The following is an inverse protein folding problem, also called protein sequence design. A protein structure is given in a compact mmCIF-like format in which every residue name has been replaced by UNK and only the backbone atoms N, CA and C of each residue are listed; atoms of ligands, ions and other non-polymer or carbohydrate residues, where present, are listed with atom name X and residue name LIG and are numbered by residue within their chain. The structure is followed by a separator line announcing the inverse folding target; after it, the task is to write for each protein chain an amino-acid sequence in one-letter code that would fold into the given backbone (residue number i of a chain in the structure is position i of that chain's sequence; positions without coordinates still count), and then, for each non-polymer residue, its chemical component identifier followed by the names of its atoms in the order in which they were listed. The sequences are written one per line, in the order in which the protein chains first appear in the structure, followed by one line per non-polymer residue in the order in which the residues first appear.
data_IF_049674128074
#
_entry.id   IF_049674128074
#
_cell.length_a   1.000
_cell.length_b   1.000
_cell.length_c   1.000
_cell.angle_alpha   90.00
_cell.angle_beta   90.00
_cell.angle_gamma   90.00
#
_symmetry.space_group_name_H-M   'P 1'
#
loop_
_entity.id
_entity.type
_entity.pdbx_description
1 polymer ?
#
# COMPACT_ATOMS: atom_id res chain seq x y z
N UNK A 1 -12.34 9.28 4.86
CA UNK A 1 -11.38 9.40 3.55
C UNK A 1 -11.06 11.04 3.49
N UNK A 2 -10.96 11.78 4.34
CA UNK A 2 -10.94 12.85 4.50
C UNK A 2 -9.78 13.32 3.68
N UNK A 3 -8.34 12.94 3.05
CA UNK A 3 -7.65 13.44 2.30
C UNK A 3 -7.89 13.31 0.72
N UNK A 4 -8.61 11.67 0.33
CA UNK A 4 -8.71 11.39 -1.01
C UNK A 4 -10.13 10.68 -0.86
N UNK A 5 -10.56 10.50 -2.21
CA UNK A 5 -11.97 9.47 -2.14
C UNK A 5 -11.06 8.15 -2.75
N UNK A 6 -10.44 8.11 -3.37
CA UNK A 6 -9.06 6.88 -3.65
C UNK A 6 -8.13 6.57 -2.88
N UNK A 7 -8.67 5.24 -1.95
CA UNK A 7 -8.16 5.01 -1.18
C UNK A 7 -8.63 3.09 -1.47
N UNK A 8 -7.60 2.78 -2.01
CA UNK A 8 -7.57 1.41 -1.87
C UNK A 8 -6.25 0.28 -0.69
N UNK A 9 -7.30 -0.68 -0.47
CA UNK A 9 -6.25 -1.88 0.22
C UNK A 9 -5.48 -2.72 -0.67
N UNK A 10 -4.00 -2.81 -0.52
CA UNK A 10 -3.18 -3.69 -1.12
C UNK A 10 -2.61 -4.95 -0.19
N UNK A 11 -2.57 -5.96 -0.38
CA UNK A 11 -1.18 -6.79 0.25
C UNK A 11 -0.41 -6.27 1.59
N UNK A 12 -0.43 -5.93 2.69
CA UNK A 12 0.45 -5.43 3.95
C UNK A 12 0.20 -3.94 3.12
N UNK A 13 -0.80 -3.42 2.79
CA UNK A 13 -0.17 -1.89 2.34
C UNK A 13 -1.68 -0.75 1.98
N UNK A 14 -1.81 0.47 2.44
CA UNK A 14 -3.27 0.93 2.30
C UNK A 14 -2.58 2.34 1.12
N UNK A 15 -3.10 2.00 -0.26
CA UNK A 15 -2.94 2.46 -1.16
C UNK A 15 -3.55 4.19 -1.41
N UNK A 16 -3.14 5.30 -1.39
CA UNK A 16 -3.90 6.80 -1.67
C UNK A 16 -3.67 7.54 -3.13
N UNK A 17 -4.18 7.12 -3.65
CA UNK A 17 -4.36 8.67 -5.24
C UNK A 17 -4.41 9.88 -4.46
N UNK A 18 -3.68 10.99 -4.52
CA UNK A 18 -3.49 12.35 -3.80
C UNK A 18 -3.29 13.36 -4.99
N UNK A 19 -3.12 13.20 -6.18
CA UNK A 19 -2.99 13.80 -6.97
C UNK A 19 -3.96 14.66 -7.31
N UNK A 20 -5.55 14.01 -7.47
CA UNK A 20 -6.40 15.26 -7.27
C UNK A 20 -6.72 16.53 -6.01
N UNK A 21 -6.24 15.95 -5.21
CA UNK A 21 -6.54 16.40 -3.56
C UNK A 21 -5.58 17.72 -3.55
N UNK A 22 -3.76 17.08 -3.88
CA UNK A 22 -2.90 17.61 -3.13
C UNK A 22 -2.75 18.89 -3.05
N UNK A 23 -3.39 19.77 -3.82
CA UNK A 23 -3.25 21.37 -4.09
C UNK A 23 -4.39 21.83 -3.03
N UNK A 24 -5.40 21.18 -2.47
CA UNK A 24 -5.88 21.81 -1.39
C UNK A 24 -5.82 21.55 -0.01
N UNK A 25 -4.78 20.52 -0.13
CA UNK A 25 -3.79 20.36 1.17
C UNK A 25 -2.35 21.32 1.26
N UNK A 26 -2.31 21.93 0.70
CA UNK A 26 -1.03 23.07 0.07
C UNK A 26 -0.25 22.63 0.08
N UNK A 27 -0.10 21.49 -0.62
CA UNK A 27 0.72 20.64 -1.09
C UNK A 27 1.30 19.28 -0.77
N UNK A 28 2.36 18.26 -1.32
CA UNK A 28 2.68 16.60 -1.18
C UNK A 28 2.89 16.79 0.31
N UNK A 29 3.88 17.74 0.60
CA UNK A 29 4.57 17.71 2.27
C UNK A 29 3.81 18.13 3.21
N UNK A 30 3.42 19.14 2.93
CA UNK A 30 1.95 19.46 4.42
C UNK A 30 0.91 18.32 3.99
N UNK A 31 0.52 17.80 3.41
CA UNK A 31 -0.66 16.53 3.50
C UNK A 31 0.15 15.53 3.74
N UNK A 32 1.25 15.22 3.65
CA UNK A 32 2.31 13.58 4.45
C UNK A 32 2.51 13.86 5.98
N UNK A 33 2.28 15.65 6.35
CA UNK A 33 2.25 15.66 7.34
C UNK A 33 1.57 15.75 8.07
N UNK A 34 0.19 16.16 7.45
CA UNK A 34 -1.33 16.14 8.37
C UNK A 34 -1.28 14.93 8.52
N UNK A 35 -1.32 13.88 7.80
CA UNK A 35 -1.51 12.62 7.36
C UNK A 35 -0.80 11.77 8.74
N UNK A 36 -0.05 11.95 9.25
CA UNK A 36 0.99 11.62 10.03
C UNK A 36 0.82 11.79 11.35
N UNK A 37 0.51 13.57 11.61
CA UNK A 37 0.20 14.09 12.45
C UNK A 37 -1.39 13.42 13.22
N UNK A 38 -2.33 13.49 12.18
CA UNK A 38 -3.82 13.23 12.62
C UNK A 38 -4.04 11.60 12.84
N UNK A 39 -3.36 10.66 12.40
CA UNK A 39 -3.07 9.22 12.38
C UNK A 39 -1.61 9.08 12.99
N UNK A 40 -0.96 9.42 14.36
CA UNK A 40 -0.17 9.05 15.02
C UNK A 40 0.22 7.16 15.18
N UNK A 41 1.15 6.70 14.15
CA UNK A 41 1.03 5.29 13.93
C UNK A 41 1.36 4.94 15.87
N UNK A 42 0.74 3.81 16.21
CA UNK A 42 1.14 3.12 17.35
C UNK A 42 2.22 2.24 17.22
N UNK A 43 2.74 2.00 15.88
CA UNK A 43 3.69 1.50 15.13
C UNK A 43 4.44 1.97 14.17
N UNK A 44 6.39 1.83 14.33
CA UNK A 44 6.81 2.09 12.95
C UNK A 44 6.00 2.13 12.13
N UNK A 45 5.23 2.81 11.13
CA UNK A 45 4.65 2.63 9.47
C UNK A 45 5.34 3.14 8.35
N UNK A 46 6.24 2.30 7.55
CA UNK A 46 6.63 3.04 6.76
C UNK A 46 6.13 3.34 5.21
N UNK A 47 6.38 4.51 4.52
CA UNK A 47 5.23 5.06 3.54
C UNK A 47 6.42 5.35 2.42
N UNK A 48 5.60 4.98 1.32
CA UNK A 48 7.06 5.42 0.25
C UNK A 48 5.58 6.21 -1.11
N UNK A 49 6.09 6.81 -2.30
CA UNK A 49 5.86 7.18 -2.73
C UNK A 49 6.02 7.50 -4.12
N UNK A 50 5.51 7.83 -5.40
CA UNK A 50 5.56 7.23 -6.28
C UNK A 50 4.75 7.81 -7.68
N UNK A 51 5.17 7.56 -8.95
CA UNK A 51 4.52 8.72 -9.65
C UNK A 51 3.06 7.85 -10.38
N UNK A 52 3.14 6.47 -9.99
CA UNK A 52 2.11 5.44 -10.08
C UNK A 52 1.87 4.78 -8.55
N UNK A 53 0.86 4.06 -8.79
CA UNK A 53 0.92 3.14 -7.98
C UNK A 53 1.44 2.17 -7.54
N UNK A 54 1.74 1.48 -8.52
CA UNK A 54 2.97 0.61 -8.66
C UNK A 54 4.41 0.82 -8.18
N UNK A 55 4.63 1.96 -8.75
CA UNK A 55 6.12 2.37 -8.16
C UNK A 55 5.88 2.80 -6.98
N UNK A 56 5.01 3.44 -6.19
CA UNK A 56 5.12 3.63 -5.07
C UNK A 56 4.72 2.20 -4.40
N UNK A 57 4.51 1.79 -4.48
CA UNK A 57 4.32 -0.36 -3.94
C UNK A 57 5.77 -0.65 -3.97
N UNK A 58 6.25 -0.36 -4.59
CA UNK A 58 7.58 -1.76 -5.09
C UNK A 58 8.27 -0.70 -3.90
N UNK A 59 8.72 0.82 -4.16
CA UNK A 59 9.26 1.13 -2.69
C UNK A 59 9.21 1.52 -1.72
N UNK A 60 7.90 1.21 -1.43
CA UNK A 60 7.76 0.47 0.47
C UNK A 60 7.76 -1.02 0.49
N UNK A 61 7.94 -1.65 -1.00
CA UNK A 61 8.16 -3.75 -0.59
C UNK A 61 9.61 -3.48 -0.63
N UNK A 62 10.45 -2.42 -1.45
CA UNK A 62 12.08 -2.89 -1.29
C UNK A 62 12.20 -2.21 -0.34
N UNK A 63 11.48 -1.03 0.59
CA UNK A 63 12.39 -0.62 1.64
C UNK A 63 11.96 -1.50 2.88
N UNK A 64 10.60 -1.99 2.60
CA UNK A 64 10.26 -3.12 4.06
C UNK A 64 11.40 -4.15 3.94
N UNK A 65 11.84 -4.52 2.63
CA UNK A 65 12.61 -5.91 2.50
C UNK A 65 14.13 -5.67 2.52
N UNK A 66 14.49 -3.97 2.27
CA UNK A 66 15.98 -3.80 3.37
C UNK A 66 16.11 -3.86 4.92
N UNK A 67 15.04 -3.29 5.27
CA UNK A 67 14.38 -3.32 6.29
C UNK A 67 14.76 -3.99 7.37
N UNK A 68 14.07 -5.65 6.57
CA UNK A 68 14.20 -7.20 7.35
C UNK A 68 15.39 -7.37 7.33
N UNK A 69 16.46 -7.12 6.10
CA UNK A 69 17.89 -8.09 5.88
C UNK A 69 18.22 -7.43 6.78
N UNK A 70 18.17 -5.82 7.47
CA UNK A 70 19.46 -5.07 8.20
C UNK A 70 19.50 -5.52 9.43
N UNK A 71 18.45 -5.93 10.00
CA UNK A 71 17.87 -6.39 11.59
C UNK A 71 18.90 -7.18 12.39
N UNK A 72 20.24 -6.47 12.57
CA UNK A 72 20.89 -6.76 13.81
C UNK A 72 20.66 -5.20 14.55
N UNK A 73 20.18 -5.34 15.22
CA UNK A 73 20.18 -4.17 16.45
C UNK A 73 19.31 -2.95 16.29
N UNK A 74 17.93 -2.88 16.80
CA UNK A 74 17.00 -1.72 16.64
C UNK A 74 17.40 -0.63 17.64
N UNK A 75 18.39 0.65 17.23
CA UNK A 75 18.47 1.74 17.86
C UNK A 75 17.32 2.62 17.37
N UNK A 76 16.82 3.23 18.60
CA UNK A 76 15.21 4.16 18.15
C UNK A 76 15.43 5.72 18.22
N UNK A 77 15.93 5.73 16.83
CA UNK A 77 16.63 7.24 16.46
C UNK A 77 17.05 7.12 14.80
N UNK A 78 16.17 6.79 14.12
CA UNK A 78 16.40 7.11 12.65
C UNK A 78 14.96 7.26 12.04
N UNK A 79 14.41 8.24 11.65
CA UNK A 79 13.12 8.40 10.51
C UNK A 79 13.99 8.40 9.45
N UNK A 80 14.06 7.01 8.68
CA UNK A 80 14.41 6.55 6.85
C UNK A 80 15.90 7.29 6.81
N UNK A 81 16.54 5.95 6.86
CA UNK A 81 17.90 5.83 5.94
C UNK A 81 18.42 4.62 5.65
N UNK A 82 17.72 3.94 4.80
CA UNK A 82 17.89 3.24 4.15
C UNK A 82 18.75 3.42 3.31
N UNK A 83 20.30 2.99 3.54
CA UNK A 83 21.44 3.01 3.10
C UNK A 83 22.25 2.79 1.67
N UNK A 84 20.86 1.82 1.17
CA UNK A 84 21.19 2.06 -0.57
C UNK A 84 19.90 2.78 -1.09
N UNK A 85 20.55 3.86 -2.30
CA UNK A 85 19.45 4.78 -2.99
C UNK A 85 18.11 4.10 -3.41
N UNK A 86 16.93 4.61 -2.94
CA UNK A 86 15.48 3.41 -3.95
C UNK A 86 16.01 3.89 -5.46
N UNK A 87 15.67 2.49 -6.42
CA UNK A 87 15.70 2.78 -7.51
C UNK A 87 14.97 4.27 -7.94
N UNK A 88 15.60 5.05 -8.26
CA UNK A 88 14.95 6.13 -9.19
C UNK A 88 14.28 5.80 -10.98
N UNK A 89 14.84 4.94 -11.24
CA UNK A 89 14.36 4.75 -12.59
C UNK A 89 13.51 3.54 -12.58
N UNK A 90 11.91 3.47 -13.17
CA UNK A 90 11.01 2.13 -12.93
C UNK A 90 11.59 0.82 -13.43
N UNK A 91 12.86 1.47 -14.14
CA UNK A 91 13.44 -0.16 -15.22
C UNK A 91 13.84 -0.82 -13.92
N UNK A 92 14.92 -0.05 -12.98
CA UNK A 92 15.79 -0.65 -11.82
C UNK A 92 15.16 -1.24 -10.78
N UNK A 93 13.67 -1.56 -10.79
CA UNK A 93 13.11 -2.31 -9.85
C UNK A 93 13.27 -3.40 -9.84
N UNK A 94 13.37 -4.28 -9.03
CA UNK A 94 13.30 -5.86 -8.99
C UNK A 94 12.39 -6.03 -8.86
N UNK A 95 12.21 -7.35 -10.13
CA UNK A 95 10.81 -8.13 -10.75
C UNK A 95 9.92 -8.17 -9.56
N UNK A 96 10.37 -9.36 -8.36
CA UNK A 96 9.77 -9.50 -7.48
C UNK A 96 8.84 -8.73 -6.75
N UNK A 97 9.06 -6.45 -7.18
CA UNK A 97 8.04 -6.11 -6.75
C UNK A 97 7.21 -5.73 -7.25
N UNK A 98 6.52 -6.60 -8.64
CA UNK A 98 5.53 -6.26 -9.71
C UNK A 98 4.96 -7.87 -8.86
N UNK A 99 3.66 -7.02 -8.23
CA UNK A 99 2.81 -8.16 -8.19
C UNK A 99 2.29 -9.24 -9.01
N UNK A 100 1.54 -8.62 -10.28
CA UNK A 100 1.55 -9.66 -11.17
C UNK A 100 1.94 -10.29 -12.04
N UNK A 101 3.68 -10.00 -11.41
CA UNK A 101 5.03 -11.23 -11.60
C UNK A 101 5.30 -12.20 -10.70
N UNK A 102 4.24 -12.52 -9.88
CA UNK A 102 5.02 -12.64 -8.44
C UNK A 102 4.76 -14.86 -8.68
N UNK A 103 3.53 -14.62 -9.63
CA UNK A 103 3.16 -16.29 -9.71
C UNK A 103 4.34 -16.97 -11.17
N UNK A 104 5.24 -16.11 -11.49
CA UNK A 104 6.10 -16.06 -12.80
C UNK A 104 7.53 -15.88 -12.79
N UNK A 105 7.84 -15.88 -11.38
CA UNK A 105 9.16 -15.66 -11.15
C UNK A 105 10.44 -16.02 -11.05
N UNK A 106 10.11 -17.23 -11.02
CA UNK A 106 10.80 -18.59 -11.14
C UNK A 106 10.93 -18.78 -12.59
N UNK A 107 10.07 -18.76 -13.26
CA UNK A 107 10.49 -18.74 -14.73
C UNK A 107 11.15 -17.69 -15.28
N UNK A 108 10.66 -16.56 -15.11
CA UNK A 108 10.82 -15.31 -15.85
C UNK A 108 12.76 -15.12 -14.97
N UNK A 109 12.71 -15.28 -13.81
CA UNK A 109 14.23 -15.45 -13.52
C UNK A 109 15.20 -16.33 -14.14
N UNK A 110 14.52 -17.88 -14.82
CA UNK A 110 15.18 -18.51 -15.59
C UNK A 110 15.93 -18.05 -17.01
N UNK A 111 14.83 -17.21 -17.31
CA UNK A 111 14.96 -16.18 -18.89
C UNK A 111 15.59 -14.99 -18.52
N UNK A 112 16.53 -14.65 -17.52
CA UNK A 112 17.26 -13.79 -17.34
C UNK A 112 16.82 -12.67 -17.12
N UNK A 113 15.40 -12.82 -16.37
CA UNK A 113 14.44 -11.27 -16.23
C UNK A 113 14.42 -11.31 -14.85
N UNK A 114 15.24 -10.29 -13.87
CA UNK A 114 15.85 -9.70 -12.63
C UNK A 114 14.84 -8.74 -12.10
N UNK A 115 14.81 -7.39 -13.34
CA UNK A 115 14.24 -6.22 -13.12
C UNK A 115 12.80 -6.01 -13.95
N UNK A 116 11.98 -4.65 -13.65
CA UNK A 116 10.97 -4.67 -14.92
C UNK A 116 11.38 -3.97 -16.24
N UNK A 117 12.70 -3.16 -16.20
CA UNK A 117 13.44 -3.18 -17.24
C UNK A 117 13.77 -4.73 -18.12
N UNK A 118 14.30 -5.69 -17.64
CA UNK A 118 14.53 -6.58 -18.47
C UNK A 118 13.10 -7.25 -18.85
N UNK A 119 12.25 -7.24 -18.17
CA UNK A 119 10.81 -7.89 -18.42
C UNK A 119 10.00 -6.43 -19.90
N UNK A 120 9.96 -5.83 -19.65
CA UNK A 120 9.52 -4.74 -20.35
C UNK A 120 10.24 -4.93 -21.86
N UNK A 121 11.41 -5.34 -21.80
CA UNK A 121 12.40 -6.06 -23.22
C UNK A 121 12.02 -6.61 -23.95
N UNK A 122 11.20 -7.99 -23.30
CA UNK A 122 10.19 -8.58 -23.94
C UNK A 122 9.47 -8.45 -24.58
N UNK A 123 9.25 -8.89 -25.75
CA UNK A 123 8.30 -9.22 -26.80
C UNK A 123 6.70 -9.11 -26.05
N UNK A 124 6.12 -7.65 -26.04
CA UNK A 124 4.73 -7.78 -25.85
C UNK A 124 3.99 -9.05 -25.89
N UNK A 125 3.47 -9.70 -27.46
CA UNK A 125 2.98 -10.33 -27.80
C UNK A 125 3.28 -11.97 -27.15
N UNK A 126 4.59 -12.39 -26.77
CA UNK A 126 4.93 -13.11 -26.50
C UNK A 126 4.84 -13.08 -24.82
N UNK A 127 4.68 -12.26 -24.23
CA UNK A 127 4.83 -12.00 -22.32
C UNK A 127 3.14 -12.61 -22.37
N UNK A 128 2.46 -11.67 -23.21
CA UNK A 128 0.98 -11.83 -23.71
C UNK A 128 0.38 -13.44 -23.00
N UNK A 129 0.95 -13.76 -23.91
CA UNK A 129 0.74 -15.11 -24.59
C UNK A 129 1.52 -16.00 -23.27
N UNK A 130 2.27 -16.11 -22.90
CA UNK A 130 3.06 -17.17 -21.89
C UNK A 130 2.72 -16.95 -20.51
N UNK A 131 2.70 -15.49 -19.98
CA UNK A 131 2.39 -14.94 -18.73
C UNK A 131 0.83 -14.70 -18.68
N UNK A 132 0.29 -14.24 -19.78
CA UNK A 132 -0.78 -13.84 -19.39
C UNK A 132 -1.18 -12.16 -19.77
N UNK A 133 -2.33 -11.99 -19.91
CA UNK A 133 -2.29 -10.17 -20.25
C UNK A 133 -2.19 -9.24 -19.10
N UNK A 134 -2.58 -9.41 -18.09
CA UNK A 134 -2.16 -8.77 -16.51
C UNK A 134 -0.90 -8.52 -16.19
N UNK A 135 -0.32 -9.49 -16.56
CA UNK A 135 1.63 -9.11 -16.56
C UNK A 135 2.03 -7.64 -17.44
N UNK A 136 1.47 -7.85 -18.80
CA UNK A 136 1.90 -6.46 -19.36
C UNK A 136 1.10 -5.49 -19.31
N UNK A 137 -0.33 -6.00 -18.85
CA UNK A 137 -1.18 -4.38 -18.24
C UNK A 137 -0.70 -3.86 -16.81
N UNK A 138 0.32 -4.68 -15.53
CA UNK A 138 0.43 -3.82 -14.97
C UNK A 138 1.57 -3.40 -14.53
N UNK A 139 2.73 -4.07 -16.06
CA UNK A 139 3.91 -2.86 -16.93
C UNK A 139 3.19 -1.34 -17.32
N UNK A 140 2.18 -1.94 -18.13
CA UNK A 140 1.67 -0.48 -18.52
C UNK A 140 1.24 0.48 -17.56
N UNK A 141 0.59 0.18 -16.64
CA UNK A 141 0.88 0.73 -15.21
C UNK A 141 1.33 1.46 -14.75
N UNK A 142 2.44 0.85 -14.63
CA UNK A 142 3.68 0.79 -14.06
C UNK A 142 4.40 1.74 -14.32
N UNK A 143 4.01 2.19 -15.61
CA UNK A 143 4.89 3.33 -16.45
C UNK A 143 3.82 4.18 -16.86
N UNK A 144 2.80 4.29 -16.63
CA UNK A 144 2.17 5.05 -16.54
C UNK A 144 1.08 5.48 -18.34
N UNK A 145 1.21 4.02 -19.12
CA UNK A 145 0.82 3.96 -20.23
C UNK A 145 -0.21 3.03 -20.28
N UNK A 146 -1.22 2.87 -18.85
CA UNK A 146 -2.43 2.73 -18.69
C UNK A 146 -3.00 3.08 -17.29
N UNK A 147 -4.26 3.53 -16.98
CA UNK A 147 -4.97 4.13 -15.64
C UNK A 147 -4.67 2.78 -14.82
N UNK A 148 -4.33 3.12 -13.49
CA UNK A 148 -4.32 2.09 -12.41
C UNK A 148 -6.14 1.65 -12.03
N UNK A 149 -6.28 0.89 -12.43
CA UNK A 149 -7.64 0.18 -11.50
C UNK A 149 -7.71 -0.60 -10.36
N UNK A 150 -8.38 0.27 -9.41
CA UNK A 150 -8.51 -0.65 -8.05
C UNK A 150 -9.98 -0.84 -7.54
N UNK A 151 -9.90 -1.52 -7.32
CA UNK A 151 -11.28 -1.57 -6.33
C UNK A 151 -11.24 -0.67 -4.66
N UNK A 152 -11.97 0.39 -5.47
CA UNK A 152 -11.53 2.20 -4.42
C UNK A 152 -12.27 1.52 -2.88
N UNK A 153 -12.16 1.61 -1.96
CA UNK A 153 -12.73 1.55 -0.89
C UNK A 153 -13.85 2.68 -0.73
N UNK A 154 -15.10 2.20 -0.49
CA UNK A 154 -16.30 2.81 -0.24
C UNK A 154 -16.29 2.45 0.86
N UNK A 155 -16.60 3.93 1.92
CA UNK A 155 -17.09 3.92 2.72
C UNK A 155 -18.54 3.41 3.55
N UNK A 156 -19.24 2.30 3.88
CA UNK A 156 -20.24 1.99 4.25
C UNK A 156 -21.37 3.71 4.72
N UNK A 157 -22.14 3.91 4.00
CA UNK A 157 -23.12 5.09 4.37
C UNK A 157 -23.42 5.01 6.01
N UNK A 158 -24.02 3.90 6.57
CA UNK A 158 -24.67 3.45 7.85
C UNK A 158 -23.23 2.93 8.62
N UNK A 159 -23.52 3.70 9.82
CA UNK A 159 -22.76 2.49 11.12
C UNK A 159 -23.55 1.47 11.77
N UNK A 160 -23.16 0.21 11.29
CA UNK A 160 -23.91 -0.88 11.98
C UNK A 160 -22.59 -1.72 12.38
N UNK A 161 -22.84 -2.24 14.26
CA UNK A 161 -22.03 -2.92 14.80
C UNK A 161 -22.65 -3.79 15.37
N UNK A 162 -22.05 -4.82 15.87
CA UNK A 162 -23.05 -5.75 16.62
C UNK A 162 -21.90 -6.31 17.47
N UNK A 163 -21.85 -6.43 18.77
CA UNK A 163 -20.63 -6.80 19.86
C UNK A 163 -21.22 -8.45 20.29
N UNK A 164 -21.11 -9.34 20.39
CA UNK A 164 -21.19 -10.76 20.72
C UNK A 164 -20.37 -10.71 22.38
N UNK A 165 -21.24 -10.73 23.07
CA UNK A 165 -20.68 -10.89 24.79
C UNK A 165 -20.48 -12.39 25.01
N UNK A 166 -19.10 -12.79 25.69
CA UNK A 166 -19.02 -14.08 25.88
C UNK A 166 -19.58 -14.95 26.93
N UNK A 167 -20.89 -14.16 27.65
CA UNK A 167 -21.75 -15.06 28.35
C UNK A 167 -22.77 -14.13 28.06
N UNK A 168 -23.90 -14.38 28.91
CA UNK A 168 -25.15 -13.85 29.18
C UNK A 168 -24.58 -12.81 30.68
N UNK A 169 -25.21 -11.75 30.33
CA UNK A 169 -24.74 -10.39 31.16
C UNK A 169 -26.41 -10.16 31.49
N UNK A 170 -25.90 -10.64 33.30
CA UNK A 170 -27.51 -9.95 33.92
C UNK A 170 -26.69 -8.10 34.83
N UNK A 171 -25.88 -7.85 34.34
CA UNK A 171 -25.59 -6.46 34.57
C UNK A 171 -25.55 -5.15 34.14
N UNK A 172 -25.88 -3.86 34.32
CA UNK A 172 -25.90 -2.61 33.60
C UNK A 172 -24.61 -2.25 33.27
N UNK A 173 -23.36 -2.76 33.94
CA UNK A 173 -22.26 -2.57 34.00
C UNK A 173 -21.38 -3.18 32.92
N UNK A 174 -21.65 -4.80 32.91
CA UNK A 174 -20.87 -5.39 31.54
C UNK A 174 -21.79 -4.67 30.09
N UNK A 175 -23.14 -4.39 30.07
CA UNK A 175 -23.47 -3.58 29.00
C UNK A 175 -22.99 -2.28 28.62
N UNK A 176 -22.89 -1.75 30.18
CA UNK A 176 -22.57 -0.32 29.37
C UNK A 176 -20.63 -0.61 29.10
N UNK A 177 -20.17 -1.29 29.48
CA UNK A 177 -18.54 -1.37 28.81
C UNK A 177 -18.90 -1.66 27.57
N UNK A 178 -19.59 -2.79 27.16
CA UNK A 178 -20.09 -3.43 25.26
C UNK A 178 -20.58 -2.17 24.89
N UNK A 179 -21.64 -1.16 25.40
CA UNK A 179 -22.08 -0.06 24.42
C UNK A 179 -20.96 0.74 24.38
N UNK A 180 -20.09 1.07 25.76
CA UNK A 180 -19.08 1.85 25.41
C UNK A 180 -17.96 1.72 24.50
N UNK A 181 -17.55 0.63 23.58
CA UNK A 181 -17.06 -0.26 22.89
C UNK A 181 -17.46 0.05 21.04
N UNK A 182 -18.99 0.01 21.43
CA UNK A 182 -20.01 0.26 20.11
C UNK A 182 -20.00 1.90 19.53
N UNK A 183 -19.68 2.44 21.00
CA UNK A 183 -19.83 4.21 20.85
C UNK A 183 -18.30 4.90 20.52
N UNK A 184 -17.46 3.75 20.72
CA UNK A 184 -16.03 4.33 20.46
C UNK A 184 -16.02 4.13 19.01
N UNK A 185 -16.48 3.45 18.53
CA UNK A 185 -16.26 2.79 16.98
C UNK A 185 -17.29 3.88 16.18
N UNK A 186 -18.72 4.38 16.86
CA UNK A 186 -19.43 5.09 15.92
C UNK A 186 -18.42 6.27 16.09
N UNK A 187 -17.99 7.04 17.36
CA UNK A 187 -17.28 8.23 17.40
C UNK A 187 -15.91 8.03 15.96
N UNK A 188 -15.93 7.13 15.94
CA UNK A 188 -14.03 7.36 14.53
C UNK A 188 -14.98 6.90 13.36
N UNK A 189 -16.28 6.72 12.88
CA UNK A 189 -17.18 6.65 11.72
C UNK A 189 -17.71 7.88 11.36
N UNK A 190 -18.37 9.12 12.71
CA UNK A 190 -18.63 10.28 12.25
C UNK A 190 -17.56 11.22 12.07
#
# INVERSE_FOLDING_TARGET
MQFTPKVALLPGALLLEVSGSTRLWGGQAALMRRIHTLNKPLTLIGYAQGATSLIAFACLTQASTLSASASVQPDISASARTTKPLPTAPDDFPLNTLMAAQAHLPILARLGCTCWGDLRALPRAGLARRFGQSLVDALDQAYGQRPDIYPWLTLPEVFEATLELPSQVENASALLFGARRLLAQLQVWL
#
